data_IF_382811536252
#
_entry.id   IF_382811536252
#
_cell.length_a   1.000
_cell.length_b   1.000
_cell.length_c   1.000
_cell.angle_alpha   90.00
_cell.angle_beta   90.00
_cell.angle_gamma   90.00
#
_symmetry.space_group_name_H-M   'P 1'
#
loop_
_entity.id
_entity.type
_entity.pdbx_description
1 polymer ?
#
# COMPACT_ATOMS: atom_id res chain seq x y z
N UNK A 1 -18.96 -24.31 -23.05
CA UNK A 1 -18.27 -22.41 -23.23
C UNK A 1 -17.50 -22.34 -22.58
N UNK A 2 -16.23 -21.88 -22.88
CA UNK A 2 -15.00 -21.66 -21.94
C UNK A 2 -15.12 -20.11 -21.46
N UNK A 3 -14.82 -20.09 -20.07
CA UNK A 3 -14.22 -18.87 -19.43
C UNK A 3 -14.38 -18.78 -18.28
N UNK A 4 -13.77 -20.09 -17.45
CA UNK A 4 -13.76 -19.70 -15.86
C UNK A 4 -12.10 -20.20 -16.05
N UNK A 5 -11.13 -18.43 -16.04
CA UNK A 5 -9.85 -18.56 -15.76
C UNK A 5 -9.05 -17.36 -15.78
N UNK A 6 -9.63 -16.28 -15.09
CA UNK A 6 -8.85 -14.54 -14.61
C UNK A 6 -8.84 -14.83 -13.47
N UNK A 7 -9.83 -15.48 -12.43
CA UNK A 7 -9.76 -14.78 -10.95
C UNK A 7 -8.63 -16.07 -10.43
N UNK A 8 -8.05 -17.14 -10.89
CA UNK A 8 -7.32 -17.98 -9.97
C UNK A 8 -5.60 -17.75 -10.34
N UNK A 9 -5.65 -16.21 -10.34
CA UNK A 9 -3.68 -16.34 -10.65
C UNK A 9 -3.03 -15.01 -10.40
N UNK A 10 -3.32 -14.83 -8.86
CA UNK A 10 -2.77 -13.91 -7.99
C UNK A 10 -2.57 -14.08 -6.11
N UNK A 11 -2.56 -15.64 -6.46
CA UNK A 11 -1.99 -16.04 -4.90
C UNK A 11 -0.93 -16.60 -4.57
N UNK A 12 -0.58 -16.75 -5.75
CA UNK A 12 1.39 -17.64 -5.36
C UNK A 12 2.25 -16.75 -5.56
N UNK A 13 3.15 -15.95 -4.27
CA UNK A 13 4.17 -15.41 -4.18
C UNK A 13 4.79 -16.02 -2.76
N UNK A 14 5.39 -17.06 -2.32
CA UNK A 14 6.61 -17.23 -1.29
C UNK A 14 7.15 -16.20 -1.46
N UNK A 15 8.33 -15.30 -1.11
CA UNK A 15 9.60 -14.51 -1.13
C UNK A 15 9.99 -15.73 -0.29
N UNK A 16 11.25 -16.75 -0.67
CA UNK A 16 12.13 -16.83 -0.50
C UNK A 16 13.62 -15.92 0.18
N UNK A 17 13.94 -15.67 1.42
CA UNK A 17 14.60 -13.86 1.57
C UNK A 17 16.15 -15.23 1.84
N UNK A 18 16.83 -14.95 1.15
CA UNK A 18 18.43 -15.76 1.51
C UNK A 18 19.12 -15.19 2.65
N UNK A 19 19.47 -15.71 3.76
CA UNK A 19 19.99 -15.47 5.26
C UNK A 19 21.63 -14.75 4.49
N UNK A 20 21.79 -13.58 5.44
CA UNK A 20 23.20 -13.17 5.06
C UNK A 20 23.98 -14.04 5.72
N UNK A 21 26.01 -14.57 5.24
CA UNK A 21 26.75 -14.61 5.16
C UNK A 21 27.72 -14.16 6.30
N UNK A 22 28.09 -14.41 7.12
CA UNK A 22 28.96 -13.58 8.41
C UNK A 22 30.17 -13.15 7.63
N UNK A 23 30.40 -11.82 8.21
CA UNK A 23 31.68 -11.04 7.88
C UNK A 23 32.84 -11.38 8.40
N UNK A 24 34.21 -11.76 7.62
CA UNK A 24 34.84 -11.75 8.24
C UNK A 24 35.87 -10.85 8.32
N UNK A 25 36.36 -10.91 9.92
CA UNK A 25 37.55 -9.81 10.40
C UNK A 25 38.93 -9.48 10.10
N UNK A 26 39.29 -8.30 9.56
CA UNK A 26 40.66 -8.48 8.97
C UNK A 26 41.34 -8.29 10.30
N UNK A 27 42.50 -8.74 10.21
CA UNK A 27 43.69 -8.97 10.92
C UNK A 27 44.58 -7.52 11.34
N UNK A 28 44.97 -6.93 12.26
CA UNK A 28 46.15 -5.57 12.04
C UNK A 28 47.34 -5.69 11.43
N UNK A 29 47.23 -5.13 10.39
CA UNK A 29 48.75 -5.25 9.42
C UNK A 29 49.62 -4.22 9.67
N UNK A 30 51.03 -4.57 10.36
CA UNK A 30 52.08 -3.60 11.07
C UNK A 30 52.17 -2.51 10.30
N UNK A 31 52.87 -1.49 10.77
CA UNK A 31 52.82 -0.24 10.39
C UNK A 31 54.39 -0.51 9.51
N UNK A 32 54.54 -0.33 8.16
CA UNK A 32 56.08 0.26 6.93
C UNK A 32 55.99 1.44 7.02
N UNK A 33 57.28 2.00 7.92
CA UNK A 33 57.71 3.40 7.76
C UNK A 33 57.93 3.38 6.28
N UNK A 34 56.98 4.34 5.65
CA UNK A 34 57.68 5.00 4.16
C UNK A 34 58.51 6.07 4.29
N UNK A 35 60.13 6.43 3.80
CA UNK A 35 60.55 7.83 3.98
C UNK A 35 59.77 8.85 3.24
N UNK A 36 59.79 9.92 3.65
CA UNK A 36 59.51 11.13 2.83
C UNK A 36 59.52 11.25 0.95
N UNK A 37 58.89 11.05 0.28
CA UNK A 37 59.16 11.50 -1.58
C UNK A 37 59.20 12.65 -1.35
N UNK A 38 60.29 13.78 -1.70
CA UNK A 38 59.47 14.87 -2.08
C UNK A 38 59.27 15.20 -3.30
N UNK A 39 57.99 15.84 -3.70
CA UNK A 39 57.47 16.45 -4.76
C UNK A 39 55.72 16.04 -4.99
N UNK A 40 55.31 16.23 -3.90
CA UNK A 40 53.14 16.24 -4.26
C UNK A 40 53.40 17.21 -5.02
N UNK A 41 52.22 17.39 -6.37
CA UNK A 41 52.09 18.43 -6.10
C UNK A 41 50.40 19.07 -5.86
N UNK A 42 50.76 20.47 -4.99
CA UNK A 42 49.51 20.50 -4.16
C UNK A 42 48.38 20.08 -4.72
N UNK A 43 47.31 20.09 -3.40
CA UNK A 43 45.88 19.31 -3.47
C UNK A 43 45.43 20.33 -4.40
N UNK A 44 44.89 19.97 -5.66
CA UNK A 44 43.80 20.83 -6.39
C UNK A 44 42.70 20.75 -4.88
N UNK A 45 42.20 21.16 -4.31
CA UNK A 45 40.74 20.96 -3.58
C UNK A 45 39.79 20.79 -4.96
N UNK A 46 39.43 19.23 -4.57
CA UNK A 46 38.13 19.07 -5.54
C UNK A 46 37.60 19.70 -5.20
N UNK A 47 36.66 20.57 -5.74
CA UNK A 47 35.53 21.33 -5.52
C UNK A 47 34.76 19.98 -5.27
N UNK A 48 34.36 20.41 -3.92
CA UNK A 48 33.42 19.04 -3.23
C UNK A 48 32.36 18.61 -4.34
N UNK A 49 32.98 17.26 -3.78
CA UNK A 49 31.71 16.35 -4.80
C UNK A 49 30.32 16.79 -4.68
N UNK A 50 29.65 16.81 -5.15
CA UNK A 50 27.91 17.41 -5.08
C UNK A 50 27.07 16.31 -3.93
N UNK A 51 27.34 16.99 -2.63
CA UNK A 51 26.45 16.25 -1.21
C UNK A 51 25.76 15.25 -2.21
N UNK A 52 25.70 14.24 -1.72
CA UNK A 52 24.90 13.45 -1.77
C UNK A 52 23.14 14.30 -2.28
N UNK A 53 22.52 14.49 -3.09
CA UNK A 53 21.38 15.70 -2.96
C UNK A 53 20.25 15.00 -2.20
N UNK A 54 19.83 14.67 -1.19
CA UNK A 54 18.45 13.93 -1.10
C UNK A 54 17.67 14.49 -1.50
N UNK A 55 16.65 13.59 -1.97
CA UNK A 55 15.51 13.77 -3.17
C UNK A 55 14.74 14.83 -2.19
N UNK A 56 14.29 16.14 -3.04
CA UNK A 56 13.70 16.54 -2.63
C UNK A 56 11.94 16.69 -3.03
N UNK A 57 11.23 16.96 -2.45
CA UNK A 57 9.66 16.29 -2.63
C UNK A 57 9.27 17.99 -2.82
N UNK A 58 8.39 18.67 -3.44
CA UNK A 58 7.45 19.53 -3.36
C UNK A 58 6.16 19.76 -2.07
N UNK A 59 5.81 20.95 -1.80
CA UNK A 59 5.14 21.09 -0.24
C UNK A 59 4.30 20.44 -0.70
N UNK A 60 3.68 20.54 -2.22
CA UNK A 60 1.95 19.38 -2.22
C UNK A 60 2.22 18.09 -2.13
N UNK A 61 3.22 17.52 -2.19
CA UNK A 61 4.05 15.90 -1.68
C UNK A 61 3.49 15.70 -0.68
N UNK A 62 3.56 16.90 0.59
CA UNK A 62 3.62 16.64 1.64
C UNK A 62 2.28 16.49 2.01
N UNK A 63 1.22 18.23 1.69
CA UNK A 63 -0.35 18.00 1.87
C UNK A 63 -0.87 16.97 1.26
N UNK A 64 -0.48 16.06 0.17
CA UNK A 64 -1.07 14.62 -0.63
C UNK A 64 -0.92 13.78 0.71
N UNK A 65 0.41 13.54 0.96
CA UNK A 65 0.63 12.29 1.88
C UNK A 65 -0.04 12.70 3.13
N UNK A 66 -0.27 13.67 4.09
CA UNK A 66 -1.18 13.78 5.15
C UNK A 66 -2.72 13.68 4.60
N UNK A 67 -3.05 14.22 3.43
CA UNK A 67 -4.44 13.59 3.00
C UNK A 67 -4.62 11.95 2.78
N UNK A 68 -3.76 11.68 2.56
CA UNK A 68 -3.77 10.35 2.17
C UNK A 68 -3.67 9.37 3.51
N UNK A 69 -2.81 9.86 4.75
CA UNK A 69 -2.07 9.61 5.80
C UNK A 69 -3.81 9.36 6.62
N UNK A 70 -4.07 10.34 6.52
CA UNK A 70 -5.25 10.88 7.82
C UNK A 70 -6.89 10.46 7.07
N UNK A 71 -6.48 9.92 5.91
CA UNK A 71 -7.78 9.49 5.05
C UNK A 71 -7.81 7.73 5.52
N UNK A 72 -6.51 7.24 5.27
CA UNK A 72 -6.35 6.06 5.80
C UNK A 72 -6.86 5.48 7.27
N UNK A 73 -6.61 6.35 7.62
CA UNK A 73 -6.84 6.52 9.05
C UNK A 73 -8.53 6.36 9.72
N UNK A 74 -9.09 6.66 8.98
CA UNK A 74 -11.17 7.17 8.64
C UNK A 74 -10.66 5.64 8.30
N UNK A 75 -10.13 4.89 7.15
CA UNK A 75 -11.04 3.95 6.44
C UNK A 75 -10.99 2.40 7.79
N UNK A 76 -10.40 2.27 8.51
CA UNK A 76 -10.53 1.48 9.61
C UNK A 76 -12.14 1.33 10.53
N UNK A 77 -13.12 2.65 10.78
CA UNK A 77 -14.08 2.54 11.64
C UNK A 77 -15.04 2.15 10.64
N UNK A 78 -14.68 2.49 9.59
CA UNK A 78 -15.42 2.56 7.83
C UNK A 78 -15.60 0.80 7.71
N UNK A 79 -14.01 0.56 7.41
CA UNK A 79 -14.15 -1.03 7.48
C UNK A 79 -14.78 -1.90 8.58
N UNK A 80 -14.80 -1.76 9.63
CA UNK A 80 -15.47 -2.20 10.76
C UNK A 80 -16.43 -2.25 10.79
N UNK A 81 -17.75 -1.01 10.79
CA UNK A 81 -18.46 -0.97 10.36
C UNK A 81 -19.44 -1.69 8.95
N UNK A 82 -18.40 -1.79 7.71
CA UNK A 82 -19.27 -2.58 6.76
C UNK A 82 -19.08 -3.95 7.04
N UNK A 83 -18.25 -4.27 8.05
CA UNK A 83 -18.36 -5.58 8.64
C UNK A 83 -19.06 -5.96 9.30
N UNK A 84 -19.72 -5.30 10.16
CA UNK A 84 -20.56 -5.41 11.20
C UNK A 84 -22.11 -5.50 10.41
N UNK A 85 -22.68 -4.21 9.51
CA UNK A 85 -23.82 -4.21 8.63
C UNK A 85 -23.58 -5.13 7.95
N UNK A 86 -22.76 -5.59 7.00
CA UNK A 86 -22.75 -6.86 6.07
C UNK A 86 -23.02 -7.88 6.35
N UNK A 87 -22.57 -8.05 7.98
CA UNK A 87 -22.81 -9.75 8.65
C UNK A 87 -24.65 -9.51 8.80
N UNK A 88 -24.87 -8.64 9.30
CA UNK A 88 -26.82 -8.28 9.39
C UNK A 88 -27.12 -8.73 7.92
N UNK A 89 -26.61 -7.87 6.72
CA UNK A 89 -27.23 -8.12 5.56
C UNK A 89 -27.14 -9.58 4.64
N UNK A 90 -26.28 -10.15 5.13
CA UNK A 90 -26.01 -11.45 4.75
C UNK A 90 -26.71 -12.98 5.69
N UNK A 91 -26.72 -12.28 6.47
CA UNK A 91 -27.35 -13.61 7.44
C UNK A 91 -29.43 -13.33 7.24
N UNK A 92 -29.58 -11.98 7.04
CA UNK A 92 -30.87 -11.67 7.46
C UNK A 92 -31.56 -11.09 5.96
N UNK A 93 -30.89 -10.91 5.23
CA UNK A 93 -31.11 -10.50 3.82
C UNK A 93 -32.42 -9.27 3.96
N UNK A 94 -33.19 -8.75 3.64
CA UNK A 94 -34.39 -7.96 4.33
C UNK A 94 -35.00 -7.81 4.89
N UNK A 95 -34.76 -9.01 6.08
CA UNK A 95 -35.42 -8.73 7.45
C UNK A 95 -34.42 -8.25 7.82
N UNK A 96 -33.25 -7.94 8.04
CA UNK A 96 -32.09 -6.87 8.30
C UNK A 96 -32.00 -5.80 8.89
N UNK A 97 -32.01 -5.44 10.09
CA UNK A 97 -32.29 -3.57 10.64
C UNK A 97 -32.06 -2.70 10.05
N UNK A 98 -32.87 -1.71 9.86
CA UNK A 98 -32.48 -0.39 9.58
C UNK A 98 -30.99 0.09 9.19
N UNK A 99 -30.97 0.00 10.46
CA UNK A 99 -29.51 0.44 10.73
C UNK A 99 -27.97 0.03 9.50
N UNK A 100 -28.71 -1.39 9.49
CA UNK A 100 -27.64 -2.13 9.34
C UNK A 100 -28.02 -1.64 7.41
N UNK A 101 -29.30 -2.05 6.73
CA UNK A 101 -29.35 -1.98 5.01
C UNK A 101 -29.07 -0.62 4.95
N UNK A 102 -29.57 0.57 5.51
CA UNK A 102 -28.95 1.87 5.27
C UNK A 102 -27.70 2.46 5.10
N UNK A 103 -27.51 2.08 7.04
CA UNK A 103 -26.15 2.55 7.11
C UNK A 103 -24.85 1.34 6.32
N UNK A 104 -25.08 0.26 6.12
CA UNK A 104 -23.60 -0.25 4.63
C UNK A 104 -24.05 0.10 3.65
N UNK A 105 -24.70 0.97 2.98
CA UNK A 105 -24.98 1.40 1.73
C UNK A 105 -24.40 3.22 1.62
N UNK A 106 -24.69 3.86 3.01
CA UNK A 106 -24.49 5.25 3.34
C UNK A 106 -22.81 4.96 3.68
N UNK A 107 -22.16 4.04 4.28
CA UNK A 107 -20.56 3.88 4.50
C UNK A 107 -19.79 3.21 3.17
N UNK A 108 -20.71 2.24 2.41
CA UNK A 108 -19.81 1.85 1.08
C UNK A 108 -19.81 2.98 0.40
N UNK A 109 -20.63 4.00 0.09
CA UNK A 109 -20.30 5.86 -0.53
C UNK A 109 -19.31 5.99 0.06
N UNK A 110 -19.20 6.47 1.44
CA UNK A 110 -17.76 6.53 2.08
C UNK A 110 -16.87 6.31 1.87
N UNK A 111 -16.48 4.86 1.68
CA UNK A 111 -15.26 4.12 2.19
C UNK A 111 -14.97 4.23 0.24
N UNK A 112 -15.95 4.31 -1.06
CA UNK A 112 -16.16 4.46 -1.84
C UNK A 112 -15.08 6.29 -2.39
N UNK A 113 -15.48 7.41 -1.73
CA UNK A 113 -14.82 8.17 -1.82
C UNK A 113 -13.24 8.65 -0.91
N UNK A 114 -13.76 7.93 -0.46
CA UNK A 114 -12.60 7.88 0.41
C UNK A 114 -11.08 7.26 0.04
N UNK A 115 -11.56 6.44 -0.85
CA UNK A 115 -10.24 5.62 -1.57
C UNK A 115 -10.27 6.15 -3.07
N UNK A 116 -11.11 6.56 -3.32
CA UNK A 116 -10.98 7.46 -4.47
C UNK A 116 -9.82 8.45 -4.28
N UNK A 117 -10.07 9.16 -3.17
CA UNK A 117 -9.33 10.51 -2.49
C UNK A 117 -7.54 9.71 -2.27
N UNK A 118 -7.43 8.95 -1.98
CA UNK A 118 -6.81 8.26 -1.62
C UNK A 118 -5.69 7.34 -2.35
N UNK A 119 -5.97 6.73 -3.56
CA UNK A 119 -5.61 6.52 -4.79
C UNK A 119 -4.97 7.66 -5.85
N UNK A 120 -6.06 8.90 -5.67
CA UNK A 120 -5.56 10.24 -6.62
C UNK A 120 -4.23 10.49 -5.66
N UNK A 121 -4.17 10.71 -4.57
CA UNK A 121 -3.08 11.41 -3.87
C UNK A 121 -1.52 10.43 -3.77
N UNK A 122 -1.99 9.18 -3.77
CA UNK A 122 -1.29 7.93 -3.51
C UNK A 122 -0.30 7.87 -4.87
N UNK A 123 -1.57 7.53 -5.56
CA UNK A 123 -0.48 7.26 -7.41
C UNK A 123 0.08 8.67 -8.10
N UNK A 124 -0.52 10.07 -7.26
CA UNK A 124 0.21 11.16 -7.68
C UNK A 124 1.87 11.22 -6.91
N UNK A 125 1.64 11.07 -5.50
CA UNK A 125 2.90 11.18 -5.01
C UNK A 125 3.65 9.99 -4.90
N UNK A 126 3.25 8.85 -5.60
CA UNK A 126 4.51 7.95 -6.36
C UNK A 126 4.58 8.19 -7.32
N UNK A 127 3.88 8.95 -8.02
CA UNK A 127 4.83 9.93 -9.64
C UNK A 127 6.12 10.44 -9.24
N UNK A 128 5.18 11.30 -8.41
CA UNK A 128 6.30 12.62 -8.33
C UNK A 128 7.53 12.16 -7.31
N UNK A 129 7.74 10.92 -6.49
CA UNK A 129 8.74 10.03 -5.82
C UNK A 129 9.50 9.16 -6.80
N UNK A 130 8.95 9.24 -8.15
CA UNK A 130 9.24 7.69 -8.35
C UNK A 130 10.97 7.46 -8.36
N UNK A 131 11.65 8.70 -8.79
CA UNK A 131 13.05 8.32 -8.85
C UNK A 131 13.61 8.46 -7.88
N UNK A 132 13.10 8.60 -6.16
CA UNK A 132 13.78 8.54 -4.94
C UNK A 132 13.67 6.95 -4.88
N UNK A 133 15.23 6.40 -4.06
CA UNK A 133 15.63 5.18 -4.28
C UNK A 133 14.92 4.83 -2.74
N UNK A 134 14.49 5.62 -1.97
CA UNK A 134 14.38 5.22 -0.65
C UNK A 134 13.03 4.66 -0.54
N UNK A 135 13.09 3.22 0.05
CA UNK A 135 11.59 2.38 -0.01
C UNK A 135 10.70 2.32 -1.13
N UNK A 136 11.07 2.62 -2.30
CA UNK A 136 10.93 1.97 -3.48
C UNK A 136 10.24 1.02 -3.53
N UNK A 137 10.56 -0.16 -3.23
CA UNK A 137 9.70 -1.65 -3.21
C UNK A 137 8.51 -1.67 -2.30
N UNK A 138 8.54 -1.16 -1.15
CA UNK A 138 7.36 -0.97 -0.08
C UNK A 138 6.73 -0.07 -0.86
N UNK A 139 6.93 1.08 -1.46
CA UNK A 139 6.15 1.81 -1.77
C UNK A 139 5.22 1.24 -3.17
N UNK A 140 6.17 0.84 -3.90
CA UNK A 140 5.13 -0.13 -4.79
C UNK A 140 4.38 -1.39 -4.46
N UNK A 141 4.93 -1.98 -3.21
CA UNK A 141 3.88 -3.25 -3.08
C UNK A 141 2.58 -2.70 -2.61
N UNK A 142 2.81 -1.79 -2.09
CA UNK A 142 1.89 -0.63 -1.11
C UNK A 142 0.95 -0.55 -2.42
N UNK A 143 1.12 0.26 -3.08
CA UNK A 143 0.66 0.82 -4.79
C UNK A 143 -0.26 -0.30 -5.42
N UNK A 144 0.35 -1.15 -5.28
CA UNK A 144 -0.15 -2.46 -5.99
C UNK A 144 -1.61 -3.07 -5.38
N UNK A 145 -0.88 -3.30 -4.28
CA UNK A 145 -2.00 -3.80 -2.78
C UNK A 145 -3.58 -2.55 -3.16
N UNK A 146 -3.14 -1.67 -2.77
CA UNK A 146 -4.57 -0.28 -2.62
C UNK A 146 -4.90 -0.47 -4.48
N UNK A 147 -4.33 -0.68 -5.70
CA UNK A 147 -5.21 -0.61 -6.88
C UNK A 147 -5.96 -2.04 -6.62
N UNK A 148 -5.43 -3.07 -6.45
CA UNK A 148 -5.68 -4.29 -6.22
C UNK A 148 -6.73 -3.94 -5.48
N UNK A 149 -6.86 -3.77 -3.57
CA UNK A 149 -8.18 -3.68 -3.24
C UNK A 149 -9.48 -2.50 -3.74
N UNK A 150 -8.74 -1.33 -4.56
CA UNK A 150 -9.87 -0.27 -5.81
C UNK A 150 -10.89 -1.07 -6.51
N UNK A 151 -9.82 -2.04 -7.77
CA UNK A 151 -10.86 -2.81 -8.15
C UNK A 151 -11.60 -3.82 -8.02
N UNK A 152 -11.43 -4.31 -6.62
CA UNK A 152 -12.02 -5.23 -5.73
C UNK A 152 -13.28 -4.57 -4.79
N UNK A 153 -12.97 -3.52 -4.49
CA UNK A 153 -14.01 -2.66 -3.91
C UNK A 153 -15.32 -2.41 -4.84
N UNK A 154 -14.80 -1.45 -6.34
CA UNK A 154 -15.76 -1.62 -7.48
C UNK A 154 -16.26 -2.48 -7.99
N UNK A 155 -15.35 -3.99 -7.96
CA UNK A 155 -16.24 -4.92 -8.40
C UNK A 155 -17.69 -5.57 -7.19
N UNK A 156 -17.13 -5.14 -5.90
CA UNK A 156 -17.81 -4.86 -4.93
C UNK A 156 -19.21 -4.57 -4.77
N UNK A 157 -19.56 -3.06 -5.84
CA UNK A 157 -20.25 -2.19 -5.78
C UNK A 157 -20.91 -2.98 -7.36
N UNK A 158 -20.29 -3.45 -8.19
CA UNK A 158 -21.11 -4.02 -9.58
C UNK A 158 -22.19 -5.15 -8.65
N UNK A 159 -22.03 -6.46 -7.84
CA UNK A 159 -22.23 -7.13 -7.57
C UNK A 159 -23.36 -6.63 -6.42
N UNK A 160 -23.62 -5.89 -6.14
CA UNK A 160 -24.11 -5.24 -4.97
C UNK A 160 -26.08 -5.57 -5.28
N UNK A 161 -26.52 -5.21 -6.55
CA UNK A 161 -27.78 -5.14 -7.20
C UNK A 161 -28.59 -6.39 -6.89
N UNK A 162 -27.60 -7.40 -7.32
CA UNK A 162 -27.60 -8.72 -7.48
C UNK A 162 -27.46 -9.24 -6.07
N UNK A 163 -27.05 -9.26 -5.22
CA UNK A 163 -26.62 -9.61 -3.93
C UNK A 163 -27.90 -9.70 -3.03
N UNK A 164 -28.61 -8.46 -3.40
CA UNK A 164 -29.85 -8.66 -2.80
C UNK A 164 -30.99 -9.64 -2.93
N UNK A 165 -30.68 -10.16 -4.46
CA UNK A 165 -31.63 -11.30 -4.78
C UNK A 165 -31.19 -12.79 -4.62
N UNK A 166 -29.98 -12.75 -4.79
CA UNK A 166 -29.06 -13.86 -4.67
C UNK A 166 -28.52 -14.33 -3.65
N UNK A 167 -28.90 -15.31 -2.53
CA UNK A 167 -27.75 -16.26 -1.74
C UNK A 167 -26.06 -16.43 -2.39
N UNK A 168 -26.75 -16.47 -3.64
CA UNK A 168 -24.65 -16.83 -4.07
C UNK A 168 -24.17 -15.27 -4.36
N UNK A 169 -24.63 -14.42 -5.08
CA UNK A 169 -24.50 -13.61 -5.53
C UNK A 169 -23.90 -12.44 -4.44
N UNK A 170 -24.52 -12.83 -3.22
CA UNK A 170 -24.63 -12.01 -1.56
C UNK A 170 -22.89 -12.87 -0.72
N UNK A 171 -23.02 -14.12 -1.01
CA UNK A 171 -21.76 -14.98 -1.17
C UNK A 171 -20.49 -14.29 -1.87
N UNK A 172 -20.56 -14.22 -2.95
CA UNK A 172 -19.83 -13.60 -3.81
C UNK A 172 -19.62 -12.02 -4.08
N UNK A 173 -20.23 -11.14 -3.35
CA UNK A 173 -19.94 -9.84 -3.16
C UNK A 173 -19.39 -9.74 -1.84
N UNK A 174 -19.54 -10.70 -0.31
CA UNK A 174 -18.84 -10.54 0.73
C UNK A 174 -17.70 -11.72 0.57
N UNK A 175 -17.38 -12.02 -0.36
CA UNK A 175 -16.03 -12.51 -0.56
C UNK A 175 -15.21 -11.74 -1.18
N UNK A 176 -15.53 -10.93 -2.53
CA UNK A 176 -14.71 -9.88 -2.82
C UNK A 176 -14.08 -8.98 -2.09
N UNK A 177 -15.71 -8.27 -1.50
CA UNK A 177 -15.42 -7.60 0.04
C UNK A 177 -14.50 -7.75 0.89
N UNK A 178 -14.37 -8.62 1.40
CA UNK A 178 -13.51 -9.13 2.62
C UNK A 178 -12.19 -9.39 2.14
N UNK A 179 -12.08 -9.86 1.03
CA UNK A 179 -10.66 -10.07 0.04
C UNK A 179 -10.13 -8.65 0.23
N UNK A 180 -11.31 -7.72 -0.83
CA UNK A 180 -10.53 -6.10 -0.92
C UNK A 180 -9.85 -5.58 0.62
N UNK A 181 -10.67 -5.81 1.36
CA UNK A 181 -10.52 -5.10 2.80
C UNK A 181 -8.93 -5.77 3.38
N UNK A 182 -8.84 -7.27 3.15
CA UNK A 182 -7.76 -7.39 3.24
C UNK A 182 -6.38 -7.39 2.95
N UNK A 183 -6.72 -7.25 1.21
CA UNK A 183 -5.29 -6.58 0.59
C UNK A 183 -4.88 -5.11 0.74
N UNK A 184 -6.25 -3.90 1.38
CA UNK A 184 -5.81 -2.57 1.29
C UNK A 184 -5.06 -2.85 3.23
N UNK A 185 -6.26 -3.77 3.96
CA UNK A 185 -5.15 -3.97 5.76
C UNK A 185 -3.49 -3.84 5.63
N UNK A 186 -3.48 -5.13 4.46
CA UNK A 186 -2.10 -5.60 4.74
C UNK A 186 -1.17 -4.44 4.02
N UNK A 187 -1.73 -3.64 2.93
CA UNK A 187 -0.86 -2.60 1.76
C UNK A 187 -0.86 -1.33 3.18
N UNK A 188 -2.11 -0.87 3.94
CA UNK A 188 -1.79 0.11 4.94
C UNK A 188 -0.84 -0.15 6.22
N UNK A 189 -0.69 -1.16 6.48
CA UNK A 189 0.67 -2.05 8.10
C UNK A 189 1.80 -1.78 7.31
N UNK A 190 1.79 -2.24 5.74
CA UNK A 190 3.25 -2.13 4.71
C UNK A 190 4.27 -0.76 5.20
N UNK A 191 3.02 0.33 5.76
CA UNK A 191 3.57 1.90 5.45
C UNK A 191 3.44 2.42 6.58
N UNK A 192 3.05 2.02 7.64
CA UNK A 192 2.40 2.22 8.93
C UNK A 192 3.54 2.77 9.54
N UNK A 193 4.88 2.44 9.78
CA UNK A 193 6.48 3.39 10.21
C UNK A 193 6.53 4.23 9.36
N UNK A 194 6.70 4.46 8.00
CA UNK A 194 6.54 5.34 7.24
C UNK A 194 5.93 6.46 6.98
N UNK A 195 4.38 6.51 7.89
CA UNK A 195 3.34 7.68 7.99
C UNK A 195 4.13 8.16 9.56
N UNK A 196 4.69 7.90 10.05
CA UNK A 196 4.75 8.54 11.52
C UNK A 196 6.20 9.62 11.38
#
# INVERSE_FOLDING_TARGET
>A
MPSVSIALLLAQLAVATPLPTPLSTPAPDTAAVVPPRAGAPLPLERFGSPADSVFEYSPAYYTRLDIHRYGSYAMLPLFAFQYLAGQQLFEKSSAAPAWAREGHGVAATAVAGLFTVNTITGVWNLWEGRRDPQDRRRKLVHAVLMLAADAGFAATGLLADEAEESASKRSAHRTVALVSVGAATVGYLSMLDLFR
#
